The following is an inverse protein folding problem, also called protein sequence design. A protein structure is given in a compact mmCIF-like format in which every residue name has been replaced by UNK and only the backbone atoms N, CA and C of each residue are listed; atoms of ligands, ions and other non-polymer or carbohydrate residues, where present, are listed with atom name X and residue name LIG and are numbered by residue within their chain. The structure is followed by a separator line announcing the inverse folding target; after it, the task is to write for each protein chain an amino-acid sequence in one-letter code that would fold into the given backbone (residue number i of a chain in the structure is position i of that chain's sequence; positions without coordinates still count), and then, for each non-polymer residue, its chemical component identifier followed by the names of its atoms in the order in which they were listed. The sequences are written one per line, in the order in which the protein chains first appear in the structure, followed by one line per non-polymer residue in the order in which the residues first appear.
data_IF_382773391643
#
_entry.id   IF_382773391643
#
_cell.length_a   1.000
_cell.length_b   1.000
_cell.length_c   1.000
_cell.angle_alpha   90.00
_cell.angle_beta   90.00
_cell.angle_gamma   90.00
#
_symmetry.space_group_name_H-M   'P 1'
#
loop_
_entity.id
_entity.type
_entity.pdbx_description
1 polymer ?
#
# COMPACT_ATOMS: atom_id res chain seq x y z
N UNK A 1 2.96 1.04 -21.56
CA UNK A 1 2.39 1.08 -20.56
C UNK A 1 2.87 0.99 -19.20
N UNK A 2 2.74 1.71 -18.28
CA UNK A 2 3.73 1.93 -16.92
C UNK A 2 4.06 1.06 -16.19
N UNK A 3 5.13 0.53 -15.67
CA UNK A 3 5.79 -0.64 -14.80
C UNK A 3 5.60 -0.13 -13.46
N UNK A 4 4.87 -0.85 -13.10
CA UNK A 4 5.11 -0.45 -11.18
C UNK A 4 5.35 -1.56 -9.89
N UNK A 5 6.17 -1.67 -9.32
CA UNK A 5 6.61 -2.09 -8.16
C UNK A 5 8.60 -2.40 -8.97
N UNK A 6 9.02 -1.57 -9.30
CA UNK A 6 10.80 -1.81 -10.10
C UNK A 6 11.44 -2.15 -8.53
N UNK A 7 11.03 -1.34 -7.45
CA UNK A 7 11.79 -1.90 -6.57
C UNK A 7 11.42 -3.27 -5.20
N UNK A 8 12.17 -4.10 -4.54
CA UNK A 8 12.08 -4.97 -4.14
C UNK A 8 10.74 -4.83 -3.10
N UNK A 9 10.90 -3.47 -2.33
CA UNK A 9 9.92 -3.58 -1.78
C UNK A 9 8.31 -3.22 -2.32
N UNK A 10 8.34 -2.98 -3.21
CA UNK A 10 7.41 -2.55 -4.60
C UNK A 10 6.56 -3.91 -5.00
N UNK A 11 7.68 -4.84 -5.39
CA UNK A 11 7.27 -6.18 -6.01
C UNK A 11 6.40 -6.58 -4.37
N UNK A 12 7.37 -6.94 -3.81
CA UNK A 12 6.58 -7.25 -2.11
C UNK A 12 5.14 -6.45 -1.37
N UNK A 13 5.05 -5.28 -2.01
CA UNK A 13 3.52 -5.24 -1.66
C UNK A 13 2.68 -5.41 -2.77
N UNK A 14 2.47 -5.76 -4.21
CA UNK A 14 2.18 -6.05 -5.38
C UNK A 14 1.87 -7.51 -4.91
N UNK A 15 2.82 -8.35 -4.71
CA UNK A 15 2.71 -9.84 -3.97
C UNK A 15 1.61 -9.83 -3.06
N UNK A 16 2.00 -8.69 -2.28
CA UNK A 16 0.76 -9.20 -0.96
C UNK A 16 -0.58 -8.80 -1.79
N UNK A 17 -0.84 -8.62 -2.88
CA UNK A 17 -2.08 -8.49 -3.49
C UNK A 17 -2.46 -9.04 -4.01
N UNK A 18 -1.55 -10.63 -4.75
CA UNK A 18 -2.03 -10.90 -5.75
C UNK A 18 -3.04 -11.84 -5.60
N UNK A 19 -3.50 -12.01 -4.40
CA UNK A 19 -4.92 -12.94 -4.16
C UNK A 19 -6.08 -12.12 -3.98
N UNK A 20 -5.38 -10.81 -4.56
CA UNK A 20 -7.19 -10.25 -4.33
C UNK A 20 -8.17 -10.44 -4.99
N UNK A 21 -7.67 -11.05 -6.59
CA UNK A 21 -8.38 -10.58 -7.80
C UNK A 21 -8.88 -12.17 -8.74
N UNK A 22 -9.79 -12.34 -8.99
CA UNK A 22 -10.09 -13.52 -9.59
C UNK A 22 -11.07 -12.75 -10.91
N UNK A 23 -11.17 -11.43 -10.94
CA UNK A 23 -12.42 -10.93 -11.57
C UNK A 23 -11.87 -9.47 -12.11
N UNK A 24 -10.13 -9.62 -12.56
CA UNK A 24 -9.59 -8.36 -13.53
C UNK A 24 -9.81 -6.83 -12.93
N UNK A 25 -9.96 -7.11 -11.52
CA UNK A 25 -10.29 -5.47 -11.41
C UNK A 25 -9.06 -4.89 -10.62
N UNK A 26 -7.81 -5.69 -10.73
CA UNK A 26 -6.68 -5.33 -10.63
C UNK A 26 -5.99 -4.80 -11.71
N UNK A 27 -6.50 -5.51 -13.04
CA UNK A 27 -5.72 -4.91 -14.46
C UNK A 27 -6.54 -3.84 -14.66
N UNK A 28 -7.83 -4.11 -14.30
CA UNK A 28 -8.42 -1.99 -14.85
C UNK A 28 -7.64 -0.98 -13.80
N UNK A 29 -7.55 -1.35 -12.56
CA UNK A 29 -6.81 -0.27 -11.80
C UNK A 29 -5.55 0.06 -11.95
N UNK A 30 -5.07 -1.00 -12.63
CA UNK A 30 -3.49 -0.47 -13.14
C UNK A 30 -3.94 0.28 -14.84
N UNK A 31 -5.46 0.18 -15.33
CA UNK A 31 -5.22 0.53 -16.28
C UNK A 31 -5.78 2.49 -16.24
N UNK A 32 -6.70 2.03 -15.08
CA UNK A 32 -6.85 3.35 -14.82
C UNK A 32 -5.87 4.24 -14.06
N UNK A 33 -4.64 4.00 -13.21
CA UNK A 33 -3.77 4.34 -13.14
C UNK A 33 -2.53 4.94 -14.07
N UNK A 34 -2.56 3.95 -15.36
CA UNK A 34 -1.99 3.98 -16.26
C UNK A 34 -2.36 5.55 -17.34
N UNK A 35 -3.69 5.68 -17.40
CA UNK A 35 -4.32 6.81 -18.24
C UNK A 35 -4.51 7.83 -17.20
N UNK A 36 -3.56 8.18 -16.23
CA UNK A 36 -4.10 9.35 -15.41
C UNK A 36 -5.40 9.41 -14.36
N UNK A 37 -6.14 8.14 -14.60
CA UNK A 37 -7.46 8.53 -13.75
C UNK A 37 -7.30 9.19 -12.41
N UNK A 38 -6.08 8.45 -11.93
CA UNK A 38 -5.71 8.53 -10.05
C UNK A 38 -5.59 10.70 -10.15
N UNK A 39 -6.36 11.34 -9.36
CA UNK A 39 -5.68 12.68 -9.55
C UNK A 39 -5.18 13.18 -8.25
N UNK A 40 -5.07 12.50 -6.87
CA UNK A 40 -4.59 12.96 -5.90
C UNK A 40 -4.41 11.89 -5.22
N UNK A 41 -3.48 11.21 -4.74
CA UNK A 41 -3.01 10.08 -3.65
C UNK A 41 -2.52 11.35 -2.61
N UNK A 42 -3.49 11.37 -1.06
CA UNK A 42 -2.31 11.71 0.34
C UNK A 42 -2.40 10.14 1.32
N UNK A 43 -1.29 10.29 1.69
CA UNK A 43 -0.84 9.61 3.18
C UNK A 43 -0.92 10.12 4.44
N UNK A 44 -1.36 9.73 5.48
CA UNK A 44 -2.07 10.30 5.77
C UNK A 44 -1.96 9.02 7.59
N UNK A 45 -0.45 9.10 8.11
CA UNK A 45 -0.02 7.69 8.95
C UNK A 45 -0.66 6.43 8.59
N UNK A 46 -1.50 5.76 8.22
CA UNK A 46 -2.27 4.54 8.10
C UNK A 46 -3.15 4.76 7.08
N UNK A 47 -3.60 5.81 6.55
CA UNK A 47 -4.49 6.07 6.01
C UNK A 47 -4.36 7.01 4.48
N UNK A 48 -4.75 6.00 3.47
CA UNK A 48 -4.44 6.50 2.06
C UNK A 48 -6.15 7.17 1.85
N UNK A 49 -5.52 7.98 0.87
CA UNK A 49 -7.13 8.98 0.36
C UNK A 49 -6.61 9.16 -1.39
N UNK A 50 -7.38 8.99 -2.11
CA UNK A 50 -7.16 9.21 -3.26
C UNK A 50 -8.75 9.49 -4.04
N UNK A 51 -8.80 10.28 -5.23
CA UNK A 51 -9.39 10.61 -6.22
C UNK A 51 -8.99 10.51 -7.57
N UNK A 52 -9.89 9.35 -7.42
CA UNK A 52 -10.07 8.63 -8.80
C UNK A 52 -10.85 9.09 -9.87
N UNK A 53 -10.62 9.39 -11.20
CA UNK A 53 -11.94 9.68 -12.07
C UNK A 53 -12.54 8.67 -12.86
N UNK A 54 -13.82 8.27 -12.62
CA UNK A 54 -14.50 6.96 -13.23
C UNK A 54 -15.24 8.00 -14.71
N UNK A 55 -16.57 6.74 -14.77
CA UNK A 55 -17.14 7.49 -15.80
C UNK A 55 -17.95 8.48 -15.47
N UNK A 56 -18.51 9.37 -13.98
CA UNK A 56 -18.92 10.24 -13.36
C UNK A 56 -18.27 11.64 -13.67
N UNK A 57 -18.72 13.01 -13.74
CA UNK A 57 -18.08 14.08 -13.71
C UNK A 57 -17.57 14.23 -12.98
N UNK A 58 -17.87 13.73 -11.37
CA UNK A 58 -17.06 14.24 -9.94
C UNK A 58 -15.58 12.77 -9.82
N UNK A 59 -14.88 13.15 -9.46
CA UNK A 59 -14.18 11.87 -9.30
C UNK A 59 -14.40 10.91 -7.99
N UNK A 60 -14.56 9.46 -7.87
CA UNK A 60 -14.82 9.31 -6.93
C UNK A 60 -13.50 9.20 -5.77
N UNK A 61 -14.08 9.14 -4.16
CA UNK A 61 -13.37 9.44 -3.74
C UNK A 61 -13.00 8.02 -3.03
N UNK A 62 -11.67 7.74 -2.74
CA UNK A 62 -11.06 6.43 -2.44
C UNK A 62 -10.87 6.46 -0.68
N UNK A 63 -10.52 5.65 0.07
CA UNK A 63 -10.24 5.48 1.01
C UNK A 63 -9.23 4.21 1.76
N UNK A 64 -8.52 4.07 1.69
CA UNK A 64 -7.61 2.89 2.49
C UNK A 64 -7.14 2.87 3.65
N UNK A 65 -7.64 2.51 4.52
CA UNK A 65 -7.18 1.66 5.98
C UNK A 65 -5.84 0.82 5.95
N UNK A 66 -5.04 0.81 6.35
CA UNK A 66 -3.65 -0.15 6.62
C UNK A 66 -3.87 -0.19 8.15
N UNK A 67 -4.07 -1.52 8.56
CA UNK A 67 -3.93 -1.59 9.86
C UNK A 67 -2.62 -0.85 10.80
N UNK A 68 -2.64 0.17 11.66
CA UNK A 68 -0.91 0.46 12.18
C UNK A 68 -0.50 -0.89 13.19
N UNK A 69 0.99 -0.34 12.69
CA UNK A 69 1.76 -1.25 14.02
C UNK A 69 1.28 -1.20 15.28
N UNK A 70 1.20 -2.29 16.33
CA UNK A 70 0.64 -2.28 17.35
C UNK A 70 1.79 -1.40 17.97
N UNK A 71 1.69 -1.05 19.62
CA UNK A 71 2.53 -0.21 20.35
C UNK A 71 4.15 -1.10 20.74
N UNK A 72 4.05 -2.31 20.76
CA UNK A 72 5.19 -3.21 20.97
C UNK A 72 5.27 -2.91 19.60
N UNK A 73 5.27 -3.92 18.41
CA UNK A 73 6.25 -3.35 17.58
C UNK A 73 6.48 -2.05 16.71
N UNK A 74 6.16 -0.93 17.07
CA UNK A 74 6.78 0.34 16.58
C UNK A 74 7.37 -0.11 17.55
N UNK A 75 7.75 0.31 19.05
CA UNK A 75 9.11 0.18 19.78
C UNK A 75 9.69 -0.85 19.46
N UNK A 76 10.02 -2.29 19.07
CA UNK A 76 10.85 -2.74 18.43
C UNK A 76 11.49 -2.53 16.98
N UNK A 77 10.49 -2.03 16.09
CA UNK A 77 10.74 -1.16 14.92
C UNK A 77 12.19 0.11 15.26
N UNK A 78 11.71 0.90 15.84
CA UNK A 78 12.55 2.00 16.76
C UNK A 78 13.76 1.74 16.74
N UNK A 79 13.44 0.69 17.94
CA UNK A 79 14.88 0.14 18.36
C UNK A 79 15.91 -0.52 17.05
N UNK A 80 15.56 -1.19 16.54
CA UNK A 80 15.69 -1.61 14.86
C UNK A 80 16.39 -0.82 14.23
N UNK A 81 16.01 0.50 13.75
CA UNK A 81 16.18 1.18 13.16
C UNK A 81 17.36 2.38 14.27
N UNK A 82 16.67 2.98 15.28
CA UNK A 82 17.68 3.58 15.74
C UNK A 82 19.12 2.90 16.29
N UNK A 83 19.30 1.34 16.10
CA UNK A 83 20.81 1.15 16.72
C UNK A 83 21.53 0.88 15.53
N UNK A 84 20.78 1.00 14.13
CA UNK A 84 21.60 0.71 13.20
C UNK A 84 21.91 1.82 11.80
N UNK A 85 22.97 2.83 11.95
CA UNK A 85 22.68 3.86 11.30
C UNK A 85 22.73 3.76 10.09
N UNK A 86 22.73 2.83 9.22
CA UNK A 86 22.55 2.12 7.88
C UNK A 86 21.39 2.29 7.44
N UNK A 87 20.71 1.49 8.39
CA UNK A 87 18.95 1.56 8.23
C UNK A 87 18.16 2.84 8.11
N UNK A 88 18.60 3.51 9.16
CA UNK A 88 18.39 4.97 9.61
C UNK A 88 18.72 6.03 8.36
N UNK A 89 19.74 5.49 8.10
CA UNK A 89 20.03 6.86 6.72
C UNK A 89 19.40 6.18 5.45
N UNK A 90 19.04 4.96 5.15
CA UNK A 90 18.89 4.34 4.07
C UNK A 90 16.90 5.25 4.13
N UNK A 91 16.49 5.29 5.27
CA UNK A 91 14.83 4.97 6.00
C UNK A 91 14.53 6.70 5.60
N UNK A 92 15.75 7.98 6.12
CA UNK A 92 15.91 9.00 5.71
C UNK A 92 15.81 9.45 4.26
N UNK A 93 16.79 8.69 3.47
CA UNK A 93 16.89 8.84 2.06
C UNK A 93 15.30 8.25 1.71
N UNK A 94 14.34 7.67 2.21
CA UNK A 94 13.00 6.96 1.39
C UNK A 94 13.08 5.80 0.68
N UNK A 95 14.39 5.41 1.39
CA UNK A 95 14.48 3.68 0.71
C UNK A 95 14.66 3.04 1.62
N UNK A 96 13.56 1.59 1.31
CA UNK A 96 13.37 0.89 2.72
C UNK A 96 14.70 -0.45 2.62
N UNK A 97 15.35 -0.35 3.87
CA UNK A 97 16.53 -1.39 3.55
C UNK A 97 16.26 -2.37 3.75
N UNK A 98 16.42 -3.85 2.68
CA UNK A 98 15.94 -4.86 2.65
C UNK A 98 16.76 -5.52 4.47
N UNK A 99 17.71 -5.08 4.91
CA UNK A 99 18.24 -5.81 6.60
C UNK A 99 17.35 -5.36 7.18
N UNK A 100 16.31 -4.67 7.21
CA UNK A 100 15.52 -3.86 8.39
C UNK A 100 13.94 -5.10 7.90
N UNK A 101 13.61 -5.00 6.87
CA UNK A 101 12.69 -6.57 7.00
C UNK A 101 12.94 -7.24 6.79
N UNK A 102 14.37 -7.74 7.11
CA UNK A 102 14.69 -9.10 7.39
C UNK A 102 14.98 -9.33 9.05
N UNK A 103 15.21 -8.46 9.97
CA UNK A 103 15.28 -8.23 11.00
C UNK A 103 13.93 -8.40 11.96
N UNK A 104 12.97 -7.59 11.02
CA UNK A 104 11.23 -7.33 11.21
C UNK A 104 11.14 -8.82 11.05
N UNK A 105 11.43 -9.45 10.60
CA UNK A 105 10.46 -11.27 10.29
C UNK A 105 11.31 -12.50 11.32
N UNK A 106 12.73 -11.61 11.77
CA UNK A 106 13.36 -12.39 12.90
C UNK A 106 12.65 -12.44 13.98
N UNK A 107 11.85 -10.87 14.05
CA UNK A 107 10.90 -10.46 15.39
C UNK A 107 9.37 -11.16 15.23
N UNK A 108 9.25 -11.48 14.02
CA UNK A 108 7.88 -11.79 13.80
C UNK A 108 6.69 -10.90 13.24
N UNK A 109 7.85 -9.80 12.78
CA UNK A 109 6.78 -8.24 12.31
C UNK A 109 6.77 -8.54 10.78
N UNK A 110 5.31 -8.50 10.80
CA UNK A 110 4.74 -8.18 9.21
C UNK A 110 4.93 -6.30 8.65
N UNK A 111 6.15 -6.28 7.98
CA UNK A 111 6.18 -4.95 7.90
C UNK A 111 5.19 -5.11 6.51
N UNK A 112 4.82 -6.01 5.35
CA UNK A 112 4.11 -6.09 4.36
C UNK A 112 2.89 -6.46 4.82
N UNK A 113 1.59 -6.45 3.98
CA UNK A 113 0.40 -6.87 4.25
C UNK A 113 0.42 -8.58 3.89
N UNK A 114 0.39 -9.49 4.85
CA UNK A 114 -0.17 -10.75 4.26
C UNK A 114 -1.15 -10.71 3.74
N UNK A 115 -2.09 -9.71 4.00
CA UNK A 115 -3.89 -9.95 3.57
C UNK A 115 -4.42 -9.02 2.84
N UNK A 116 -5.11 -8.63 2.05
CA UNK A 116 -6.16 -6.91 1.79
C UNK A 116 -7.23 -7.51 2.18
N UNK A 117 -7.51 -8.08 2.97
CA UNK A 117 -9.08 -8.65 4.12
C UNK A 117 -8.40 -7.66 5.59
N UNK A 118 -7.57 -7.77 5.52
CA UNK A 118 -6.77 -6.72 6.42
C UNK A 118 -7.24 -5.07 6.30
N UNK A 119 -7.07 -4.52 5.26
CA UNK A 119 -7.30 -3.20 4.88
C UNK A 119 -9.19 -3.09 4.58
N UNK A 120 -9.08 -1.73 5.28
CA UNK A 120 -10.48 -1.10 5.14
C UNK A 120 -10.73 -0.23 3.69
N UNK A 121 -11.70 -0.86 3.08
CA UNK A 121 -11.43 0.15 2.02
C UNK A 121 -12.69 0.49 1.87
N UNK A 122 -12.65 1.79 1.21
CA UNK A 122 -14.06 2.27 0.59
C UNK A 122 -13.56 2.97 -0.61
N UNK A 123 -15.13 3.46 -1.27
CA UNK A 123 -15.12 3.82 -2.66
C UNK A 123 -16.58 4.74 -2.79
N UNK A 124 -16.42 5.67 -3.16
CA UNK A 124 -18.04 6.44 -3.27
C UNK A 124 -18.57 6.39 -4.54
N UNK A 125 -17.97 5.07 -5.62
CA UNK A 125 -18.76 4.19 -6.40
C UNK A 125 -20.06 3.72 -6.28
N UNK A 126 -20.59 3.38 -7.12
CA UNK A 126 -22.40 2.28 -6.75
C UNK A 126 -21.86 1.08 -6.85
N UNK A 127 -20.45 0.58 -7.32
CA UNK A 127 -19.94 -0.57 -7.35
C UNK A 127 -19.57 -1.28 -5.54
N UNK A 128 -20.54 -2.36 -4.95
CA UNK A 128 -20.33 -2.92 -3.87
C UNK A 128 -19.30 -3.29 -3.78
N UNK A 129 -18.79 -4.28 -4.40
CA UNK A 129 -17.31 -4.98 -4.70
C UNK A 129 -16.11 -4.33 -3.82
N UNK A 130 -15.22 -4.81 -3.22
CA UNK A 130 -14.16 -4.76 -2.48
C UNK A 130 -13.28 -5.78 -2.63
N UNK A 131 -12.29 -4.97 -3.54
CA UNK A 131 -12.03 -3.64 -3.82
C UNK A 131 -12.70 -3.63 -5.44
N UNK A 132 -13.28 -2.37 -5.50
CA UNK A 132 -13.59 -2.32 -6.87
C UNK A 132 -12.20 -1.76 -7.92
N UNK A 133 -12.47 -1.48 -8.80
CA UNK A 133 -11.59 -1.11 -10.06
C UNK A 133 -10.90 0.60 -9.99
N UNK A 134 -11.91 1.22 -8.79
CA UNK A 134 -11.13 2.26 -8.40
C UNK A 134 -10.16 2.21 -7.25
N UNK A 135 -10.36 1.22 -6.45
CA UNK A 135 -9.46 1.21 -5.35
C UNK A 135 -8.35 0.32 -5.71
N UNK A 136 -8.09 -0.51 -6.61
CA UNK A 136 -7.45 -1.38 -6.97
C UNK A 136 -6.58 -0.81 -7.82
#
# INVERSE_FOLDING_TARGET
MLKYGLTWWGQKWLDSLTHIDYSNRLPRGSAYASRGSVKSIEFTINIIRAKVQGSQPKPYNVKIVIPPFTLNEKKILTDLIVSNNIILSKLLNRELPQELYELALQKKIMIFPTSWRSFQMDCSCPDSAVPCKHIA
#
